data_IF_922706709867
#
_entry.id   IF_922706709867
#
_cell.length_a   1.000
_cell.length_b   1.000
_cell.length_c   1.000
_cell.angle_alpha   90.00
_cell.angle_beta   90.00
_cell.angle_gamma   90.00
#
_symmetry.space_group_name_H-M   'P 1'
#
loop_
_entity.id
_entity.type
_entity.pdbx_description
1 polymer ?
#
# COMPACT_ATOMS: atom_id res chain seq x y z
N UNK A 1 0.12 16.61 25.07
CA UNK A 1 -0.12 15.01 24.64
C UNK A 1 0.60 14.59 23.79
N UNK A 2 1.17 13.16 23.50
CA UNK A 2 2.16 12.67 22.65
C UNK A 2 1.08 12.06 21.56
N UNK A 3 2.03 11.97 20.72
CA UNK A 3 1.37 11.27 19.48
C UNK A 3 2.11 9.83 19.26
N UNK A 4 1.02 8.65 19.23
CA UNK A 4 2.11 7.36 19.38
C UNK A 4 2.08 6.78 17.63
N UNK A 5 2.45 6.59 17.18
CA UNK A 5 3.35 6.03 15.48
C UNK A 5 2.61 4.52 15.51
N UNK A 6 2.15 3.93 16.40
CA UNK A 6 1.74 2.71 16.66
C UNK A 6 -0.20 2.98 16.17
N UNK A 7 -0.23 3.64 16.19
CA UNK A 7 -2.02 3.72 16.59
C UNK A 7 -2.05 4.97 15.27
N UNK A 8 -0.95 5.23 14.46
CA UNK A 8 -1.12 5.94 13.15
C UNK A 8 -1.63 5.27 12.02
N UNK A 9 -2.25 5.25 11.74
CA UNK A 9 -3.06 4.55 10.38
C UNK A 9 -2.35 5.35 8.89
N UNK A 10 -1.20 5.04 9.14
CA UNK A 10 -0.29 5.05 7.65
C UNK A 10 0.27 3.89 7.15
N UNK A 11 0.37 3.66 5.79
CA UNK A 11 0.73 2.28 5.13
C UNK A 11 2.06 2.30 4.09
N UNK A 12 2.68 1.56 3.84
CA UNK A 12 3.57 1.64 2.61
C UNK A 12 2.03 1.47 1.28
N UNK A 13 2.45 1.98 -0.34
CA UNK A 13 1.59 1.85 -1.23
C UNK A 13 1.27 0.81 -1.35
N UNK A 14 2.20 -0.68 -1.24
CA UNK A 14 2.35 -2.31 -1.31
C UNK A 14 0.99 -2.48 -0.25
N UNK A 15 1.13 -2.08 1.04
CA UNK A 15 0.21 -2.61 1.93
C UNK A 15 -1.28 -1.79 1.74
N UNK A 16 -1.13 -0.75 1.80
CA UNK A 16 -2.56 0.07 1.77
C UNK A 16 -3.11 -0.60 0.59
N UNK A 17 -2.64 -0.91 -0.60
CA UNK A 17 -3.40 -1.88 -2.48
C UNK A 17 -3.80 -2.86 -1.74
N UNK A 18 -3.02 -3.69 -0.80
CA UNK A 18 -3.96 -4.91 -0.50
C UNK A 18 -4.44 -4.72 0.36
N UNK A 19 -4.89 -4.00 1.36
CA UNK A 19 -5.93 -3.79 2.45
C UNK A 19 -7.51 -3.30 1.29
N UNK A 20 -7.41 -2.61 0.38
CA UNK A 20 -8.13 -2.81 -0.29
C UNK A 20 -8.52 -3.55 -1.51
N UNK A 21 -7.61 -4.70 -1.85
CA UNK A 21 -8.04 -5.87 -2.31
C UNK A 21 -7.42 -5.65 -3.63
N UNK A 22 -6.26 -4.41 -4.49
CA UNK A 22 -6.10 -3.76 -5.64
C UNK A 22 -4.44 -4.52 -5.82
N UNK A 23 -3.95 -4.47 -6.94
CA UNK A 23 -2.82 -4.87 -6.82
C UNK A 23 -1.08 -4.14 -6.16
N UNK A 24 -0.40 -4.77 -5.82
CA UNK A 24 0.53 -4.04 -5.19
C UNK A 24 1.05 -2.92 -5.70
N UNK A 25 1.10 -2.47 -6.98
CA UNK A 25 1.88 -0.89 -7.20
C UNK A 25 0.80 -0.09 -7.81
N UNK A 26 -0.70 -0.66 -7.02
CA UNK A 26 -1.96 0.13 -7.58
C UNK A 26 -2.00 1.99 -7.03
N UNK A 27 -1.56 2.08 -5.92
CA UNK A 27 -1.19 3.23 -4.84
C UNK A 27 -0.30 3.86 -6.03
N UNK A 28 1.08 3.58 -6.48
CA UNK A 28 1.67 4.14 -7.01
C UNK A 28 1.51 4.22 -8.74
N UNK A 29 0.52 3.35 -9.07
CA UNK A 29 0.47 3.68 -10.59
C UNK A 29 -0.38 5.02 -10.59
N UNK A 30 -1.79 4.87 -9.27
CA UNK A 30 -2.23 5.79 -9.24
C UNK A 30 -2.06 6.74 -8.83
N UNK A 31 -1.24 7.33 -8.03
CA UNK A 31 -0.49 8.64 -8.05
C UNK A 31 0.45 9.05 -8.93
N UNK A 32 1.27 8.31 -9.76
CA UNK A 32 1.89 8.30 -10.60
C UNK A 32 1.49 8.93 -12.33
N UNK A 33 0.27 8.45 -12.36
CA UNK A 33 -0.44 8.79 -13.41
C UNK A 33 -1.43 9.45 -13.22
N UNK A 34 -1.82 10.31 -12.07
CA UNK A 34 -2.58 11.00 -11.67
C UNK A 34 -3.89 11.28 -12.30
N UNK A 35 -4.70 9.39 -12.57
CA UNK A 35 -5.91 9.36 -12.70
C UNK A 35 -6.89 9.21 -11.43
N UNK A 36 -6.65 9.66 -10.30
CA UNK A 36 -7.15 10.48 -8.78
C UNK A 36 -6.06 11.03 -8.32
N UNK A 37 -6.79 12.01 -7.41
CA UNK A 37 -5.94 13.18 -6.71
C UNK A 37 -5.89 12.60 -5.10
N UNK A 38 -5.11 12.41 -4.52
CA UNK A 38 -4.99 12.17 -3.31
C UNK A 38 -5.30 13.37 -1.79
N UNK A 39 -6.03 14.07 -1.68
CA UNK A 39 -5.98 14.93 -0.84
C UNK A 39 -4.70 15.15 0.15
N UNK A 40 -3.88 16.77 0.06
CA UNK A 40 -2.87 17.19 0.19
C UNK A 40 -3.10 16.40 1.90
N UNK A 41 -1.31 16.22 2.00
CA UNK A 41 -0.81 15.35 3.32
C UNK A 41 -1.61 13.76 3.54
N UNK A 42 -1.99 13.87 2.44
CA UNK A 42 -2.85 12.18 3.10
C UNK A 42 -1.82 10.68 2.02
N UNK A 43 -1.31 11.38 1.25
CA UNK A 43 0.28 10.66 0.51
C UNK A 43 1.78 11.48 0.83
N UNK A 44 2.59 10.27 0.84
CA UNK A 44 3.78 11.22 0.51
C UNK A 44 4.86 10.61 -0.03
N UNK A 45 5.52 10.56 -0.66
CA UNK A 45 7.20 9.93 -1.26
C UNK A 45 8.30 9.69 0.48
N UNK A 46 8.39 8.12 0.05
CA UNK A 46 9.39 8.36 1.56
C UNK A 46 10.30 7.01 1.20
N UNK A 47 11.85 7.00 0.69
CA UNK A 47 12.44 6.71 -0.06
C UNK A 47 12.04 7.08 -1.33
N UNK A 48 12.24 4.83 -1.83
CA UNK A 48 11.73 4.39 -2.85
C UNK A 48 10.22 3.83 -2.73
N UNK A 49 9.30 4.56 -1.89
CA UNK A 49 8.14 4.45 -1.53
C UNK A 49 7.30 5.31 -1.30
N UNK A 50 5.83 5.33 -1.65
CA UNK A 50 5.01 5.91 -1.60
C UNK A 50 4.56 5.47 0.25
N UNK A 51 4.12 6.59 1.32
CA UNK A 51 3.41 6.18 2.49
C UNK A 51 2.04 7.23 2.27
N UNK A 52 0.62 6.39 2.51
CA UNK A 52 -0.68 6.66 2.81
C UNK A 52 -0.95 6.65 3.86
N UNK A 53 -2.37 7.41 3.76
CA UNK A 53 -2.69 7.67 5.44
C UNK A 53 -4.61 6.39 5.35
N UNK A 54 -5.07 6.07 5.94
CA UNK A 54 -6.41 5.09 5.39
C UNK A 54 -7.33 6.49 5.32
N UNK A 55 -7.25 7.61 5.63
CA UNK A 55 -8.40 8.59 5.18
C UNK A 55 -8.14 8.44 3.60
N UNK A 56 -7.01 8.92 3.21
CA UNK A 56 -6.22 9.27 2.17
C UNK A 56 -7.10 8.25 1.19
N UNK A 57 -6.47 7.33 1.42
CA UNK A 57 -7.04 5.65 0.45
C UNK A 57 -9.10 6.06 0.40
N UNK A 58 -9.56 5.71 1.95
CA UNK A 58 -10.91 6.05 2.09
C UNK A 58 -11.47 7.20 1.00
N UNK A 59 -11.16 8.14 0.93
CA UNK A 59 -11.51 9.65 0.27
C UNK A 59 -11.18 9.30 -1.25
N UNK A 60 -9.91 8.85 -1.90
CA UNK A 60 -9.48 8.86 -3.41
C UNK A 60 -10.77 7.29 -3.76
N UNK A 61 -10.67 6.21 -2.66
CA UNK A 61 -12.18 4.82 -3.36
C UNK A 61 -13.22 4.92 -3.10
N UNK A 62 -13.87 5.89 -2.19
CA UNK A 62 -14.92 5.78 -0.96
C UNK A 62 -15.68 5.03 -0.78
N UNK A 63 -14.22 3.85 -0.46
CA UNK A 63 -14.61 2.65 0.41
C UNK A 63 -13.93 2.37 1.67
N UNK A 64 -14.01 1.98 2.75
CA UNK A 64 -12.96 1.21 3.70
C UNK A 64 -12.30 -0.10 3.04
N UNK A 65 -11.03 -0.45 3.77
CA UNK A 65 -10.41 -1.48 3.53
C UNK A 65 -11.09 -3.00 3.65
N UNK A 66 -10.75 -3.68 2.50
CA UNK A 66 -11.25 -5.31 2.80
C UNK A 66 -10.82 -5.93 3.63
N UNK A 67 -9.74 -5.51 3.84
CA UNK A 67 -8.90 -6.69 5.16
C UNK A 67 -8.00 -5.60 5.80
N UNK A 68 -7.43 -6.34 7.10
CA UNK A 68 -6.56 -5.88 8.21
C UNK A 68 -4.76 -5.28 7.55
N UNK A 69 -4.50 -4.87 7.95
CA UNK A 69 -2.95 -4.52 7.84
C UNK A 69 -1.94 -5.84 7.94
N UNK A 70 -2.53 -6.51 8.84
CA UNK A 70 -1.76 -7.89 9.09
C UNK A 70 -2.10 -8.82 8.13
N UNK A 71 -3.25 -9.32 7.30
CA UNK A 71 -3.63 -10.13 6.36
C UNK A 71 -2.84 -9.82 5.21
N UNK A 72 -2.78 -7.76 5.08
CA UNK A 72 -2.29 -7.48 3.87
C UNK A 72 -0.81 -7.59 3.96
N UNK A 73 -0.14 -7.94 4.90
CA UNK A 73 1.24 -8.42 5.11
C UNK A 73 1.34 -9.53 4.99
N UNK A 74 1.07 -10.39 5.38
CA UNK A 74 1.05 -11.97 4.90
C UNK A 74 0.55 -12.00 3.11
N UNK A 75 -0.17 -11.47 2.76
CA UNK A 75 -0.54 -11.59 1.33
C UNK A 75 0.91 -11.04 0.69
N UNK A 76 0.98 -10.21 0.75
CA UNK A 76 2.73 -9.42 0.22
C UNK A 76 3.74 -10.35 0.66
N UNK A 77 4.20 -11.01 1.76
CA UNK A 77 4.94 -11.82 2.02
C UNK A 77 4.87 -13.39 0.83
N UNK A 78 3.73 -13.39 0.78
CA UNK A 78 3.88 -14.59 0.00
C UNK A 78 3.56 -14.80 -1.36
N UNK A 79 3.23 -13.45 -2.20
CA UNK A 79 3.34 -13.10 -3.26
C UNK A 79 5.31 -12.78 -3.74
N UNK A 80 5.71 -12.02 -2.64
CA UNK A 80 7.41 -11.71 -2.80
C UNK A 80 7.72 -13.11 -2.87
N UNK A 81 7.59 -14.13 -2.01
CA UNK A 81 8.13 -15.32 -2.13
C UNK A 81 7.93 -15.99 -3.30
N UNK A 82 6.87 -15.79 -4.00
CA UNK A 82 6.52 -16.78 -5.23
C UNK A 82 7.11 -16.51 -6.57
N UNK A 83 7.18 -14.75 -6.15
CA UNK A 83 7.79 -14.11 -7.34
C UNK A 83 9.66 -14.12 -7.20
N UNK A 84 10.08 -14.50 -5.83
CA UNK A 84 11.40 -14.64 -5.91
C UNK A 84 11.87 -16.11 -6.62
N UNK A 85 10.93 -17.03 -6.03
CA UNK A 85 11.35 -18.23 -6.60
C UNK A 85 11.23 -18.86 -8.12
N UNK A 86 10.40 -18.22 -8.46
CA UNK A 86 9.95 -17.66 -9.99
C UNK A 86 11.52 -17.43 -10.80
N UNK A 87 12.21 -16.40 -10.54
CA UNK A 87 12.84 -15.35 -10.59
C UNK A 87 14.40 -16.73 -10.03
N UNK A 88 14.31 -17.11 -9.24
CA UNK A 88 15.59 -18.36 -9.21
C UNK A 88 15.24 -19.36 -10.26
N UNK A 89 14.26 -19.96 -10.47
CA UNK A 89 14.16 -20.95 -11.26
C UNK A 89 14.60 -20.54 -13.33
N UNK A 90 13.59 -19.48 -13.26
CA UNK A 90 14.18 -18.77 -14.68
C UNK A 90 15.78 -18.41 -15.33
N UNK A 91 16.50 -18.46 -14.10
CA UNK A 91 17.89 -17.93 -14.28
C UNK A 91 18.81 -19.40 -13.93
N UNK A 92 18.23 -20.35 -14.04
CA UNK A 92 19.31 -22.09 -14.14
C UNK A 92 19.14 -22.29 -14.79
#
# INVERSE_FOLDING_TARGET
MGIDLRELEVYSASEAAMMWGKSQNFVRHLKINGTKVFPEGTIRKFGNSWLVTREGMEEVLGCGPQMTLAQAQRELRKINQERRAKYKHQHQ
#
